data_IF_011870688288
#
_entry.id   IF_011870688288
#
_cell.length_a   1.000
_cell.length_b   1.000
_cell.length_c   1.000
_cell.angle_alpha   90.00
_cell.angle_beta   90.00
_cell.angle_gamma   90.00
#
_symmetry.space_group_name_H-M   'P 1'
#
loop_
_entity.id
_entity.type
_entity.pdbx_description
1 polymer ?
#
# COMPACT_ATOMS: atom_id res chain seq x y z
N UNK A 1 10.82 -16.59 -10.37
CA UNK A 1 10.55 -14.85 -9.55
C UNK A 1 12.05 -14.59 -8.96
N UNK A 2 11.82 -13.80 -8.62
CA UNK A 2 12.98 -13.16 -7.59
C UNK A 2 12.56 -11.30 -6.97
N UNK A 3 13.16 -11.70 -5.61
CA UNK A 3 12.87 -10.15 -5.39
C UNK A 3 14.11 -9.07 -5.80
N UNK A 4 13.98 -8.14 -5.86
CA UNK A 4 14.88 -6.80 -6.14
C UNK A 4 14.78 -5.68 -5.57
N UNK A 5 13.68 -5.49 -5.05
CA UNK A 5 13.59 -4.00 -3.82
C UNK A 5 12.77 -4.79 -2.19
N UNK A 6 13.48 -3.92 -1.57
CA UNK A 6 13.09 -3.69 -0.12
C UNK A 6 13.01 -2.77 1.00
N UNK A 7 11.49 -2.41 1.44
CA UNK A 7 11.46 -1.32 2.05
C UNK A 7 10.89 -1.90 3.77
N UNK A 8 11.60 -0.68 4.57
CA UNK A 8 10.88 -0.88 6.29
C UNK A 8 10.93 0.28 6.24
N UNK A 9 9.34 0.82 6.66
CA UNK A 9 9.40 2.07 7.62
C UNK A 9 8.99 1.62 8.86
N UNK A 10 9.85 1.68 10.30
CA UNK A 10 10.04 1.81 11.22
C UNK A 10 8.59 2.26 11.81
N UNK A 11 7.90 3.15 11.32
CA UNK A 11 6.54 3.78 12.20
C UNK A 11 7.38 4.81 12.31
N UNK A 12 6.51 6.38 12.50
CA UNK A 12 6.75 7.43 13.33
C UNK A 12 8.09 8.29 12.22
N UNK A 13 8.71 9.30 12.52
CA UNK A 13 9.61 10.29 11.92
C UNK A 13 9.20 11.02 10.95
N UNK A 14 10.22 11.98 10.43
CA UNK A 14 9.63 12.86 9.18
C UNK A 14 9.72 12.35 8.09
N UNK A 15 8.44 13.05 7.27
CA UNK A 15 8.05 12.48 6.01
C UNK A 15 9.71 12.95 5.14
N UNK A 16 10.31 12.16 4.18
CA UNK A 16 11.58 12.94 3.51
C UNK A 16 10.69 13.08 2.32
N UNK A 17 9.43 12.85 1.72
CA UNK A 17 8.85 12.64 0.87
C UNK A 17 7.15 13.85 1.37
N UNK A 18 7.08 15.11 0.86
CA UNK A 18 6.09 15.68 1.15
C UNK A 18 5.02 15.47 0.30
N UNK A 19 4.86 13.97 0.23
CA UNK A 19 3.64 13.20 -0.38
C UNK A 19 2.03 13.92 0.01
N UNK A 20 1.33 14.61 -1.23
CA UNK A 20 0.26 15.29 -0.82
C UNK A 20 -0.64 14.38 -0.29
N UNK A 21 -0.34 13.02 -0.68
CA UNK A 21 -1.53 12.12 -0.22
C UNK A 21 -1.28 11.00 1.62
N UNK A 22 -0.17 11.88 2.35
CA UNK A 22 -0.01 11.46 3.56
C UNK A 22 -1.19 12.72 4.80
N UNK A 23 -1.25 13.51 3.99
CA UNK A 23 -2.64 14.16 4.91
C UNK A 23 -3.94 14.09 4.62
N UNK A 24 -4.32 12.99 4.09
CA UNK A 24 -5.84 12.21 4.63
C UNK A 24 -5.60 11.22 5.31
N UNK A 25 -4.16 10.30 5.15
CA UNK A 25 -4.07 9.14 5.25
C UNK A 25 -3.63 9.02 6.94
N UNK A 26 -3.85 7.96 7.46
CA UNK A 26 -3.59 8.07 9.01
C UNK A 26 -2.35 7.36 9.11
N UNK A 27 -1.27 7.54 9.90
CA UNK A 27 -0.02 7.12 10.46
C UNK A 27 0.55 5.73 9.60
N UNK A 28 -0.64 4.93 9.96
CA UNK A 28 -0.43 3.48 9.11
C UNK A 28 -0.66 3.39 7.90
N UNK A 29 -1.58 4.27 7.30
CA UNK A 29 -1.65 4.41 5.69
C UNK A 29 -0.66 5.12 5.34
N UNK A 30 0.03 5.75 6.17
CA UNK A 30 1.20 6.32 5.23
C UNK A 30 2.66 6.12 5.47
N UNK A 31 2.65 5.04 6.28
CA UNK A 31 3.78 3.95 6.79
C UNK A 31 3.78 3.03 5.36
N UNK A 32 2.36 2.54 5.48
CA UNK A 32 2.28 1.55 4.08
C UNK A 32 2.88 2.37 2.63
N UNK A 33 2.72 3.46 2.35
CA UNK A 33 3.04 4.08 1.07
C UNK A 33 4.69 4.27 1.30
N UNK A 34 4.98 4.87 1.95
CA UNK A 34 6.99 5.18 2.51
C UNK A 34 7.69 4.07 2.44
N UNK A 35 7.18 2.57 3.13
CA UNK A 35 7.74 1.43 2.94
C UNK A 35 7.91 0.98 1.25
N UNK A 36 6.80 1.11 0.63
CA UNK A 36 6.31 1.18 -0.69
C UNK A 36 7.45 1.86 -1.74
N UNK A 37 7.33 3.30 -1.46
CA UNK A 37 8.07 4.02 -2.14
C UNK A 37 9.58 3.62 -1.61
N UNK A 38 10.25 3.66 -0.99
CA UNK A 38 11.63 2.88 -0.74
C UNK A 38 12.02 1.48 -1.09
N UNK A 39 11.05 0.60 -1.23
CA UNK A 39 11.13 -0.43 -1.79
C UNK A 39 10.92 -0.07 -3.48
N UNK A 40 10.38 0.33 -4.01
CA UNK A 40 10.59 1.07 -5.31
C UNK A 40 11.90 1.65 -5.77
N UNK A 41 12.20 2.82 -5.19
CA UNK A 41 13.72 3.14 -5.50
C UNK A 41 14.49 2.55 -4.99
N UNK A 42 14.61 1.02 -4.02
CA UNK A 42 15.52 0.78 -4.47
C UNK A 42 15.81 -0.70 -5.76
N UNK A 43 14.64 -0.70 -6.00
CA UNK A 43 14.20 -2.05 -7.10
C UNK A 43 14.38 -0.67 -8.39
N UNK A 44 14.42 0.57 -8.55
CA UNK A 44 14.87 0.80 -9.54
C UNK A 44 16.27 1.41 -10.17
N UNK A 45 17.46 1.13 -8.89
CA UNK A 45 18.46 0.62 -9.16
C UNK A 45 19.20 0.01 -9.22
N UNK A 46 18.58 -1.66 -9.34
CA UNK A 46 18.57 -2.79 -9.55
C UNK A 46 17.98 -2.80 -11.65
N UNK A 47 16.85 -1.57 -11.33
CA UNK A 47 16.54 -1.92 -12.35
C UNK A 47 15.62 -0.67 -12.84
N UNK A 48 16.82 -0.11 -13.88
CA UNK A 48 16.74 1.47 -14.15
C UNK A 48 15.46 1.84 -14.87
N UNK A 49 14.79 2.93 -14.71
CA UNK A 49 13.46 3.72 -15.41
C UNK A 49 13.58 3.94 -16.71
N UNK A 50 14.32 4.02 -16.93
CA UNK A 50 14.51 3.85 -18.76
C UNK A 50 14.40 2.82 -19.41
N UNK A 51 13.74 1.69 -18.58
CA UNK A 51 12.75 0.31 -19.26
C UNK A 51 11.43 0.46 -18.85
N UNK A 52 11.14 1.80 -18.51
CA UNK A 52 9.57 0.83 -17.77
C UNK A 52 8.55 2.02 -18.09
N UNK A 53 8.72 2.62 -19.16
CA UNK A 53 7.89 3.47 -20.38
C UNK A 53 7.09 1.94 -20.91
N UNK A 54 5.46 1.64 -20.49
CA UNK A 54 4.79 0.92 -20.98
C UNK A 54 4.36 -0.42 -20.18
N UNK A 55 5.31 -0.75 -19.29
CA UNK A 55 5.04 -1.45 -17.99
C UNK A 55 4.21 -2.12 -16.98
N UNK A 56 3.52 -2.73 -17.06
CA UNK A 56 2.76 -2.93 -15.91
C UNK A 56 3.01 -3.29 -14.64
N UNK A 57 2.48 -2.30 -13.72
CA UNK A 57 3.12 -2.43 -12.63
C UNK A 57 2.31 -3.31 -11.59
N UNK A 58 1.89 -4.22 -10.89
CA UNK A 58 0.77 -4.94 -10.16
C UNK A 58 1.41 -4.24 -8.59
N UNK A 59 0.34 -4.09 -7.92
CA UNK A 59 0.58 -3.44 -6.79
C UNK A 59 -0.77 -4.38 -6.09
N UNK A 60 0.04 -4.90 -4.54
CA UNK A 60 -0.62 -5.63 -3.47
C UNK A 60 -0.41 -5.33 -2.17
N UNK A 61 -1.61 -5.06 -1.68
CA UNK A 61 -1.31 -4.46 -0.14
C UNK A 61 -2.29 -5.40 0.44
N UNK A 62 -1.26 -5.90 1.95
CA UNK A 62 -1.56 -6.29 2.86
C UNK A 62 -1.94 -5.93 4.03
N UNK A 63 -3.13 -5.80 4.21
CA UNK A 63 -3.47 -4.24 5.77
C UNK A 63 -4.28 -5.63 6.25
N UNK A 64 -4.50 -4.57 7.89
CA UNK A 64 -5.37 -4.70 8.95
C UNK A 64 -6.62 -4.40 8.47
N UNK A 65 -7.83 -5.16 8.63
CA UNK A 65 -8.86 -4.40 8.48
C UNK A 65 -9.17 -3.10 9.58
N UNK A 66 -9.90 -2.23 8.50
CA UNK A 66 -9.53 -1.00 9.57
C UNK A 66 -10.39 -0.75 10.74
N UNK A 67 -10.04 0.10 11.52
CA UNK A 67 -11.06 0.28 13.01
C UNK A 67 -11.36 1.91 12.75
N UNK A 68 -12.48 1.79 12.71
CA UNK A 68 -13.41 2.73 12.73
C UNK A 68 -12.30 4.01 13.99
N UNK A 69 -12.61 5.15 13.74
CA UNK A 69 -12.02 6.15 14.46
C UNK A 69 -12.46 5.89 15.98
N UNK A 70 -11.87 6.65 16.80
CA UNK A 70 -12.76 6.45 18.59
C UNK A 70 -13.72 7.21 18.83
N UNK A 71 -13.65 8.00 18.10
CA UNK A 71 -15.13 9.14 18.11
C UNK A 71 -16.10 8.55 17.26
N UNK A 72 -15.87 7.84 16.54
CA UNK A 72 -17.52 6.90 15.88
C UNK A 72 -17.55 5.67 16.99
N UNK A 73 -16.21 5.06 16.64
CA UNK A 73 -16.60 3.02 17.65
C UNK A 73 -17.78 2.63 18.15
N UNK A 74 -18.25 3.93 19.13
CA UNK A 74 -19.86 3.65 19.95
C UNK A 74 -20.32 4.98 19.71
N UNK A 75 -20.71 5.13 18.79
CA UNK A 75 -21.70 6.59 18.78
C UNK A 75 -22.63 6.37 17.63
N UNK A 76 -23.97 6.38 18.55
CA UNK A 76 -25.38 6.06 17.49
C UNK A 76 -25.59 6.92 16.21
N UNK A 77 -26.11 6.84 15.03
CA UNK A 77 -26.35 7.09 13.53
C UNK A 77 -26.28 8.61 13.99
N UNK A 78 -27.22 9.13 14.46
CA UNK A 78 -27.39 10.42 14.89
C UNK A 78 -26.51 11.46 15.59
N UNK A 79 -25.80 10.75 16.10
CA UNK A 79 -24.49 11.83 16.73
C UNK A 79 -23.76 12.02 15.64
N UNK A 80 -23.19 10.81 14.82
CA UNK A 80 -22.25 10.84 13.77
C UNK A 80 -22.49 11.96 12.81
N UNK A 81 -23.89 11.73 12.12
CA UNK A 81 -24.57 12.75 11.30
C UNK A 81 -24.35 14.28 12.54
N UNK A 82 -24.20 14.59 13.32
CA UNK A 82 -24.08 15.62 13.94
C UNK A 82 -22.72 16.32 13.83
N UNK A 83 -21.51 15.19 13.83
CA UNK A 83 -20.47 15.45 14.24
C UNK A 83 -20.02 15.98 12.59
N UNK A 84 -20.83 15.57 11.33
CA UNK A 84 -20.39 15.67 9.85
C UNK A 84 -19.71 17.28 10.12
N UNK A 85 -20.75 18.66 10.40
CA UNK A 85 -19.88 19.88 10.58
C UNK A 85 -18.65 20.27 10.60
N UNK A 86 -18.25 19.25 12.08
CA UNK A 86 -16.75 19.36 12.92
C UNK A 86 -15.71 18.57 12.01
N UNK A 87 -16.21 17.37 11.96
CA UNK A 87 -14.99 16.71 10.70
C UNK A 87 -16.00 16.04 9.71
N UNK A 88 -15.31 16.69 8.38
CA UNK A 88 -15.36 17.14 7.15
C UNK A 88 -15.38 15.58 6.86
N UNK A 89 -16.57 14.59 6.07
CA UNK A 89 -16.69 13.30 5.55
C UNK A 89 -15.49 12.77 4.44
N UNK A 90 -14.05 13.59 4.83
CA UNK A 90 -13.11 12.89 4.42
C UNK A 90 -12.10 11.95 5.05
N UNK A 91 -12.65 12.17 6.25
CA UNK A 91 -11.83 11.03 7.42
C UNK A 91 -12.45 9.63 7.28
N UNK A 92 -13.33 9.12 6.16
CA UNK A 92 -14.04 8.03 5.60
C UNK A 92 -13.27 7.70 4.66
N UNK A 93 -12.24 8.29 3.56
CA UNK A 93 -11.63 7.69 3.17
C UNK A 93 -10.36 6.89 3.77
N UNK A 94 -9.81 7.84 4.80
CA UNK A 94 -8.57 7.46 5.91
C UNK A 94 -9.58 5.82 6.22
N UNK A 95 -10.72 5.42 6.52
CA UNK A 95 -11.16 4.29 6.85
C UNK A 95 -11.26 3.13 5.72
N UNK A 96 -10.61 3.55 4.63
CA UNK A 96 -11.24 2.67 3.40
C UNK A 96 -9.73 1.63 3.68
N UNK A 97 -9.24 0.48 3.70
CA UNK A 97 -8.69 -0.49 3.83
C UNK A 97 -7.76 -0.87 2.31
N UNK A 98 -8.40 -0.06 1.21
CA UNK A 98 -7.40 0.17 -0.09
C UNK A 98 -6.73 1.31 -0.28
N UNK A 99 -7.19 2.57 0.70
CA UNK A 99 -6.76 3.61 0.28
C UNK A 99 -4.66 3.76 0.33
N UNK A 100 -4.03 3.40 1.36
CA UNK A 100 -2.86 2.96 1.16
C UNK A 100 -2.46 2.43 -0.40
N UNK A 101 -3.37 1.33 -0.58
CA UNK A 101 -2.44 0.27 -2.08
C UNK A 101 -2.86 1.15 -2.88
N UNK A 102 -4.21 1.88 -3.02
CA UNK A 102 -4.47 2.69 -4.29
C UNK A 102 -3.53 3.97 -4.21
N UNK A 103 -3.38 4.37 -3.10
CA UNK A 103 -2.13 5.95 -3.53
C UNK A 103 -0.93 5.75 -3.84
N UNK A 104 -0.35 4.08 -3.18
CA UNK A 104 0.90 3.34 -3.46
C UNK A 104 0.62 3.36 -4.80
N UNK A 105 0.16 2.73 -5.63
CA UNK A 105 -0.49 2.77 -6.71
C UNK A 105 -0.09 3.95 -7.91
N UNK A 106 -0.80 4.95 -7.45
CA UNK A 106 -0.37 6.15 -8.28
C UNK A 106 0.54 6.97 -7.76
N UNK A 107 1.34 6.89 -7.18
CA UNK A 107 2.83 7.35 -6.73
C UNK A 107 3.66 6.87 -7.76
N UNK A 108 3.36 5.30 -7.92
CA UNK A 108 4.75 4.45 -8.65
C UNK A 108 4.23 4.56 -9.95
N UNK A 109 3.14 4.99 -10.39
CA UNK A 109 2.71 5.15 -11.86
C UNK A 109 2.37 3.58 -12.41
N UNK A 110 1.91 2.69 -11.10
CA UNK A 110 0.97 1.83 -11.34
C UNK A 110 0.31 1.51 -12.82
N UNK A 111 -0.11 0.70 -13.77
CA UNK A 111 -0.64 0.02 -15.16
C UNK A 111 -0.94 -0.80 -14.96
N UNK A 112 -0.77 -1.61 -13.81
CA UNK A 112 -1.05 -3.18 -13.76
C UNK A 112 -2.49 -3.58 -12.87
N UNK A 113 -2.63 -4.81 -12.15
CA UNK A 113 -3.56 -4.77 -11.20
C UNK A 113 -3.19 -4.58 -9.76
N UNK A 114 -4.20 -3.82 -9.01
CA UNK A 114 -4.18 -3.41 -7.36
C UNK A 114 -5.25 -4.08 -7.04
N UNK A 115 -4.60 -4.75 -5.84
CA UNK A 115 -4.93 -5.01 -4.77
C UNK A 115 -4.94 -4.98 -3.31
N UNK A 116 -6.06 -5.11 -2.30
CA UNK A 116 -6.02 -5.17 -1.21
C UNK A 116 -6.17 -6.55 -0.26
N UNK A 117 -5.75 -7.35 0.51
CA UNK A 117 -5.82 -8.44 0.64
C UNK A 117 -5.85 -8.11 2.28
N UNK A 118 -6.91 -8.59 2.97
CA UNK A 118 -6.92 -8.57 4.35
C UNK A 118 -5.87 -9.33 5.11
N UNK A 119 -5.53 -8.96 6.60
CA UNK A 119 -4.50 -9.77 7.16
C UNK A 119 -5.66 -10.67 7.92
N UNK A 120 -5.28 -12.45 7.86
CA UNK A 120 -5.83 -13.53 8.09
C UNK A 120 -5.10 -14.72 7.85
N UNK A 121 -5.67 -16.07 8.63
CA UNK A 121 -4.45 -17.09 8.61
C UNK A 121 -4.35 -17.65 7.04
N UNK A 122 -3.01 -17.36 6.32
CA UNK A 122 -2.54 -18.01 5.64
C UNK A 122 -2.30 -16.13 4.31
N UNK A 123 -2.73 -15.49 5.10
CA UNK A 123 -2.73 -14.45 3.58
C UNK A 123 -1.46 -14.06 3.18
N UNK A 124 -0.30 -14.25 3.38
CA UNK A 124 1.11 -14.30 2.96
C UNK A 124 1.34 -15.44 1.92
N UNK A 125 0.99 -16.29 1.70
CA UNK A 125 0.90 -17.33 1.00
C UNK A 125 -0.45 -17.20 -0.22
N UNK A 126 -1.37 -16.68 0.19
CA UNK A 126 -2.92 -16.01 -1.09
C UNK A 126 -1.61 -14.67 -1.59
N UNK A 127 -1.13 -13.85 -1.16
CA UNK A 127 0.09 -12.80 -1.54
C UNK A 127 0.87 -13.37 -2.19
N UNK A 128 1.51 -14.17 -2.07
CA UNK A 128 3.12 -14.79 -3.02
C UNK A 128 2.13 -15.34 -3.90
N UNK A 129 1.46 -16.48 -4.18
CA UNK A 129 0.52 -16.94 -5.26
C UNK A 129 -0.34 -16.11 -6.73
N UNK A 130 -0.71 -14.83 -5.70
CA UNK A 130 -1.13 -13.40 -6.45
C UNK A 130 -0.25 -12.82 -7.01
N UNK A 131 1.08 -12.89 -6.44
CA UNK A 131 2.71 -12.39 -7.50
C UNK A 131 2.95 -13.08 -8.30
N UNK A 132 3.25 -14.54 -7.95
CA UNK A 132 3.51 -15.39 -9.04
C UNK A 132 2.18 -15.62 -10.59
N UNK A 133 1.24 -15.54 -10.28
CA UNK A 133 0.32 -15.57 -11.19
C UNK A 133 0.46 -13.92 -11.80
N UNK A 134 0.38 -13.26 -11.72
CA UNK A 134 0.50 -11.71 -11.57
C UNK A 134 1.78 -11.32 -12.77
N UNK A 135 2.37 -11.79 -12.41
CA UNK A 135 4.23 -11.74 -12.88
C UNK A 135 4.22 -13.15 -14.08
N UNK A 136 3.20 -14.08 -14.14
CA UNK A 136 3.00 -14.73 -15.34
C UNK A 136 2.57 -14.09 -17.07
N UNK A 137 1.43 -13.10 -16.55
CA UNK A 137 1.35 -12.67 -17.86
C UNK A 137 0.44 -11.22 -17.64
N UNK A 138 0.17 -10.41 -16.24
CA UNK A 138 -0.13 -9.31 -15.99
C UNK A 138 0.33 -8.37 -15.43
N UNK A 139 1.50 -8.48 -15.32
CA UNK A 139 2.25 -7.58 -14.63
C UNK A 139 4.10 -7.97 -14.54
N UNK A 140 4.78 -6.59 -15.08
CA UNK A 140 6.15 -7.30 -15.10
C UNK A 140 6.78 -7.13 -14.17
N UNK A 141 6.33 -6.49 -12.81
CA UNK A 141 6.88 -6.04 -11.77
C UNK A 141 5.64 -6.18 -10.76
N UNK A 142 6.28 -6.69 -9.58
CA UNK A 142 4.44 -6.72 -8.40
C UNK A 142 5.24 -5.87 -6.66
N UNK A 143 4.80 -4.64 -6.76
CA UNK A 143 4.76 -3.96 -5.38
C UNK A 143 4.12 -4.92 -4.68
N UNK A 144 4.77 -5.73 -2.79
CA UNK A 144 4.12 -6.13 -2.40
C UNK A 144 3.95 -4.94 -1.19
N UNK A 145 3.23 -4.75 -0.55
CA UNK A 145 3.52 -3.65 0.92
C UNK A 145 2.83 -4.48 1.93
N UNK A 146 3.08 -4.83 3.35
CA UNK A 146 2.44 -5.38 4.34
C UNK A 146 2.64 -4.52 5.48
N UNK A 147 1.45 -4.70 6.62
CA UNK A 147 1.72 -3.83 7.87
C UNK A 147 1.85 -5.34 8.72
N UNK A 148 3.12 -4.80 9.12
CA UNK A 148 3.74 -5.78 10.15
C UNK A 148 3.91 -5.27 11.29
N UNK A 149 3.06 -5.43 12.66
CA UNK A 149 2.84 -5.07 13.93
C UNK A 149 4.08 -3.60 13.94
N UNK A 150 3.40 -2.74 13.86
CA UNK A 150 4.05 -1.25 14.05
C UNK A 150 5.20 -0.76 13.27
N UNK A 151 5.30 -1.93 12.24
CA UNK A 151 6.25 -1.45 11.10
C UNK A 151 5.44 -1.44 9.97
N UNK A 152 5.82 -1.10 8.54
CA UNK A 152 5.27 -1.34 7.23
C UNK A 152 6.87 -2.10 6.40
N UNK A 153 6.25 -3.33 5.61
CA UNK A 153 7.18 -3.52 5.18
C UNK A 153 6.83 -3.86 3.46
N UNK A 154 7.65 -3.60 2.61
CA UNK A 154 7.82 -3.91 1.44
C UNK A 154 8.61 -4.38 0.72
N UNK A 155 8.11 -4.96 -0.45
CA UNK A 155 9.15 -5.83 -1.54
C UNK A 155 8.74 -5.99 -2.87
N UNK A 156 9.61 -5.43 -3.69
CA UNK A 156 9.28 -5.36 -5.27
C UNK A 156 9.86 -7.29 -6.26
N UNK A 157 9.22 -7.52 -6.39
CA UNK A 157 9.22 -9.06 -7.53
C UNK A 157 8.81 -8.74 -8.79
N UNK A 158 9.79 -9.29 -9.21
CA UNK A 158 10.09 -9.87 -10.57
C UNK A 158 9.46 -11.13 -11.20
N UNK A 159 9.58 -11.49 -12.90
CA UNK A 159 9.91 -12.62 -13.34
C UNK A 159 11.34 -13.06 -13.47
N UNK A 160 11.69 -14.55 -12.56
CA UNK A 160 12.72 -15.09 -12.79
C UNK A 160 13.06 -14.78 -14.27
N UNK A 161 14.58 -14.77 -14.23
CA UNK A 161 14.74 -15.39 -15.60
C UNK A 161 14.96 -16.76 -15.52
N UNK A 162 14.72 -17.66 -16.64
CA UNK A 162 15.04 -18.94 -16.84
C UNK A 162 16.37 -19.84 -16.71
#
# INVERSE_FOLDING_TARGET
MRRVGSGIWPGGGEDPWDSKASRWMGERGAALVRAGLLAWRQGQKEFPLKKTEGRRIGVIGVVKPPSWPDWVRDRSPGTIARSWKEHPPLWLLGCLPNLPVAQLAIEVGAQGPVETIQTKLGFRIEAMDRIRVWLADRADLVLWVEDADGRALASVWQKGEA
#
